data_IF_515458236963
#
_entry.id   IF_515458236963
#
_cell.length_a   1.000
_cell.length_b   1.000
_cell.length_c   1.000
_cell.angle_alpha   90.00
_cell.angle_beta   90.00
_cell.angle_gamma   90.00
#
_symmetry.space_group_name_H-M   'P 1'
#
loop_
_entity.id
_entity.type
_entity.pdbx_description
1 polymer ?
#
# COMPACT_ATOMS: atom_id res chain seq x y z
N UNK A 1 -44.78 32.52 -22.56
CA UNK A 1 -44.61 32.06 -22.04
C UNK A 1 -44.21 30.72 -21.63
N UNK A 2 -42.94 30.39 -21.90
CA UNK A 2 -41.92 28.78 -22.20
C UNK A 2 -41.71 28.16 -20.87
N UNK A 3 -42.76 27.57 -20.44
CA UNK A 3 -42.19 26.58 -19.68
C UNK A 3 -41.05 25.37 -20.01
N UNK A 4 -40.12 24.89 -19.60
CA UNK A 4 -38.86 24.31 -19.87
C UNK A 4 -39.28 23.40 -18.82
N UNK A 5 -39.38 22.11 -19.16
CA UNK A 5 -39.37 21.25 -17.87
C UNK A 5 -38.26 20.89 -18.25
N UNK A 6 -37.18 20.52 -17.14
CA UNK A 6 -35.60 20.16 -16.51
C UNK A 6 -36.06 18.69 -16.00
N UNK A 7 -35.88 17.90 -16.91
CA UNK A 7 -35.48 16.78 -16.70
C UNK A 7 -34.07 17.11 -15.63
N UNK A 8 -34.20 16.07 -14.81
CA UNK A 8 -33.75 15.59 -13.79
C UNK A 8 -33.10 14.26 -13.87
N UNK A 9 -31.76 14.14 -14.28
CA UNK A 9 -31.34 12.61 -14.26
C UNK A 9 -31.03 12.55 -13.31
N UNK A 10 -31.56 10.67 -13.02
CA UNK A 10 -31.57 10.28 -11.63
C UNK A 10 -29.95 10.10 -11.53
N UNK A 11 -29.50 10.76 -10.88
CA UNK A 11 -27.96 10.11 -10.65
C UNK A 11 -27.71 9.03 -9.46
N UNK A 12 -27.91 8.02 -10.25
CA UNK A 12 -28.04 6.60 -9.31
C UNK A 12 -26.92 6.39 -8.28
N UNK A 13 -27.23 6.38 -6.70
CA UNK A 13 -26.73 6.89 -5.81
C UNK A 13 -25.40 5.69 -5.79
N UNK A 14 -24.07 6.68 -6.22
CA UNK A 14 -23.00 5.50 -5.67
C UNK A 14 -22.72 5.02 -4.36
N UNK A 15 -23.16 3.77 -4.30
CA UNK A 15 -23.04 3.45 -2.83
C UNK A 15 -21.74 3.04 -2.55
N UNK A 16 -21.27 3.97 -1.94
CA UNK A 16 -19.61 3.95 -1.55
C UNK A 16 -20.12 2.93 -0.02
N UNK A 17 -18.98 1.75 -0.09
CA UNK A 17 -19.27 1.16 1.47
C UNK A 17 -18.03 1.48 2.34
N UNK A 18 -18.18 2.27 3.52
CA UNK A 18 -17.03 2.79 3.84
C UNK A 18 -16.66 0.99 4.73
N UNK A 19 -14.80 1.18 4.71
CA UNK A 19 -14.48 -0.48 4.76
C UNK A 19 -13.28 0.31 5.43
N UNK A 20 -12.89 -0.86 6.48
CA UNK A 20 -11.53 -0.76 7.56
C UNK A 20 -10.47 -1.27 6.19
N UNK A 21 -9.30 -0.72 5.94
CA UNK A 21 -8.70 -0.92 5.20
C UNK A 21 -6.80 -0.72 5.69
N UNK A 22 -6.32 -1.94 5.91
CA UNK A 22 -4.70 -2.12 6.48
C UNK A 22 -3.70 -1.50 5.15
N UNK A 23 -3.18 -0.44 5.69
CA UNK A 23 -1.91 -0.20 5.09
C UNK A 23 -0.48 -0.07 5.36
N UNK A 24 0.45 -0.54 4.58
CA UNK A 24 1.67 -0.88 5.12
C UNK A 24 2.53 0.31 3.93
N UNK A 25 3.10 1.08 5.19
CA UNK A 25 3.51 2.42 4.44
C UNK A 25 5.17 1.91 4.52
N UNK A 26 6.05 2.57 3.57
CA UNK A 26 7.49 2.39 3.81
C UNK A 26 7.70 4.21 3.40
N UNK A 27 8.84 4.74 4.47
CA UNK A 27 9.00 6.07 4.77
C UNK A 27 10.92 6.10 5.22
N UNK A 28 10.94 7.10 4.68
CA UNK A 28 12.58 7.97 4.87
C UNK A 28 12.86 8.53 5.74
N UNK A 29 13.44 8.33 6.77
CA UNK A 29 13.52 9.05 8.02
C UNK A 29 12.80 9.62 9.06
N UNK A 30 12.51 10.87 10.06
CA UNK A 30 11.63 11.29 10.54
C UNK A 30 10.39 11.72 10.03
N UNK A 31 10.43 11.86 8.41
CA UNK A 31 8.88 12.06 7.68
C UNK A 31 7.58 11.33 8.03
N UNK A 32 6.79 12.18 8.23
CA UNK A 32 5.12 10.96 8.47
C UNK A 32 4.77 11.25 6.95
N UNK A 33 5.57 11.26 6.02
CA UNK A 33 4.93 10.85 4.26
C UNK A 33 5.66 9.78 3.95
N UNK A 34 4.83 8.53 3.57
CA UNK A 34 5.07 7.73 3.38
C UNK A 34 5.79 7.97 1.67
N UNK A 35 7.45 7.21 1.03
CA UNK A 35 7.55 7.24 -0.26
C UNK A 35 6.77 5.90 -0.67
N UNK A 36 6.00 5.27 -0.56
CA UNK A 36 5.00 4.21 -0.71
C UNK A 36 4.30 3.21 0.04
N UNK A 37 3.14 3.08 -0.69
CA UNK A 37 2.04 2.04 0.53
C UNK A 37 1.60 0.85 -0.14
N UNK A 38 1.02 -0.31 0.56
CA UNK A 38 0.64 -0.96 0.15
C UNK A 38 -0.88 -0.66 1.29
N UNK A 39 -1.92 -1.47 0.26
CA UNK A 39 -3.20 -1.48 0.86
C UNK A 39 -4.35 -2.89 0.80
N UNK A 40 -4.72 -3.10 1.92
CA UNK A 40 -5.39 -4.41 2.22
C UNK A 40 -6.43 -4.43 3.21
N UNK A 41 -7.38 -5.99 2.27
CA UNK A 41 -8.42 -5.81 3.87
C UNK A 41 -7.99 -6.51 4.40
N UNK A 42 -6.90 -7.69 3.99
CA UNK A 42 -7.15 -9.00 5.19
C UNK A 42 -5.40 -8.05 5.87
N UNK A 43 -5.70 -8.29 7.16
CA UNK A 43 -5.08 -7.89 8.28
C UNK A 43 -3.47 -9.01 8.45
N UNK A 44 -4.01 -10.35 8.31
CA UNK A 44 -3.35 -11.27 8.37
C UNK A 44 -2.12 -11.31 7.28
N UNK A 45 -2.67 -10.91 6.23
CA UNK A 45 -1.66 -10.22 4.69
C UNK A 45 -0.72 -8.84 5.13
N UNK A 46 -1.50 -7.76 5.38
CA UNK A 46 -0.51 -6.45 5.78
C UNK A 46 0.40 -7.17 6.73
N UNK A 47 0.10 -7.61 7.74
CA UNK A 47 0.95 -8.19 9.11
C UNK A 47 2.21 -8.71 8.48
N UNK A 48 2.14 -10.01 7.66
CA UNK A 48 3.13 -10.80 6.78
C UNK A 48 3.69 -9.66 6.22
N UNK A 49 3.16 -8.88 5.52
CA UNK A 49 4.08 -8.07 4.46
C UNK A 49 5.07 -6.75 5.49
N UNK A 50 4.36 -6.51 6.58
CA UNK A 50 5.19 -5.53 7.53
C UNK A 50 5.79 -5.85 7.99
N UNK A 51 6.13 -7.00 8.41
CA UNK A 51 6.79 -7.80 9.33
C UNK A 51 8.33 -8.56 8.18
N UNK A 52 7.84 -8.84 7.19
CA UNK A 52 9.00 -9.25 6.07
C UNK A 52 10.13 -7.42 5.63
N UNK A 53 9.25 -6.77 5.36
CA UNK A 53 9.45 -5.16 4.92
C UNK A 53 10.71 -4.68 6.28
N UNK A 54 10.23 -4.82 7.59
CA UNK A 54 10.30 -4.29 9.15
C UNK A 54 11.94 -5.25 8.97
N UNK A 55 11.68 -6.51 8.83
CA UNK A 55 13.35 -7.24 9.50
C UNK A 55 14.09 -6.74 8.11
N UNK A 56 14.17 -6.47 7.13
CA UNK A 56 15.14 -6.27 5.81
C UNK A 56 15.34 -5.16 5.32
N UNK A 57 14.30 -4.19 5.47
CA UNK A 57 14.58 -2.55 5.18
C UNK A 57 15.01 -1.60 5.72
N UNK A 58 16.23 -2.22 6.23
CA UNK A 58 17.22 -1.39 7.04
C UNK A 58 17.57 0.12 6.45
N UNK A 59 17.65 1.28 7.69
CA UNK A 59 17.39 2.75 7.72
C UNK A 59 16.11 2.99 7.19
N UNK A 60 15.28 2.23 6.74
CA UNK A 60 13.65 2.53 6.36
C UNK A 60 12.61 2.40 7.75
N UNK A 61 11.27 3.39 8.00
CA UNK A 61 10.17 3.02 8.84
C UNK A 61 9.32 2.84 7.72
N UNK A 62 9.14 1.40 8.38
CA UNK A 62 8.18 0.26 7.99
C UNK A 62 6.52 0.49 8.98
N UNK A 63 5.22 0.66 8.64
CA UNK A 63 4.39 1.21 9.77
C UNK A 63 3.51 0.46 9.09
N UNK A 64 2.27 -0.13 9.95
CA UNK A 64 1.25 -0.70 9.63
C UNK A 64 -0.11 0.56 10.17
N UNK A 65 -0.85 0.98 9.53
CA UNK A 65 -1.68 1.49 10.06
C UNK A 65 -3.44 1.18 9.35
N UNK A 66 -4.79 1.19 10.09
CA UNK A 66 -5.89 0.75 10.00
C UNK A 66 -6.30 2.17 9.61
N UNK A 67 -7.06 2.73 8.29
CA UNK A 67 -7.53 3.41 7.82
C UNK A 67 -8.69 2.78 6.87
N UNK A 68 -9.51 3.99 7.45
CA UNK A 68 -11.19 3.94 6.67
C UNK A 68 -11.22 4.64 5.75
N UNK A 69 -11.98 3.99 4.67
CA UNK A 69 -11.78 4.14 3.19
C UNK A 69 -13.50 3.98 2.62
N UNK A 70 -13.72 5.13 1.66
CA UNK A 70 -14.78 5.53 1.21
C UNK A 70 -14.69 5.04 -0.12
N UNK A 71 -14.90 3.39 -0.56
CA UNK A 71 -14.93 2.90 -1.77
C UNK A 71 -15.72 2.44 -2.57
N UNK A 72 -15.24 2.60 -4.23
CA UNK A 72 -16.28 2.07 -4.72
C UNK A 72 -16.35 0.43 -4.82
N UNK A 73 -17.20 -0.28 -5.29
CA UNK A 73 -17.33 -1.63 -4.95
C UNK A 73 -16.35 -2.08 -6.18
N UNK A 74 -16.12 -1.77 -6.84
CA UNK A 74 -15.09 -1.98 -8.55
C UNK A 74 -13.40 -1.64 -7.55
N UNK A 75 -13.32 -0.96 -6.70
CA UNK A 75 -11.76 -0.47 -6.23
C UNK A 75 -11.60 -1.72 -5.34
N UNK A 76 -12.60 -2.28 -3.91
CA UNK A 76 -12.72 -3.05 -3.32
C UNK A 76 -11.93 -4.56 -4.31
N UNK A 77 -12.71 -5.33 -5.14
CA UNK A 77 -12.53 -6.05 -6.05
C UNK A 77 -11.09 -6.27 -6.68
N UNK A 78 -10.36 -4.82 -6.95
CA UNK A 78 -9.58 -4.99 -7.32
C UNK A 78 -8.01 -5.28 -6.50
N UNK A 79 -8.50 -4.59 -5.44
CA UNK A 79 -7.89 -4.80 -4.05
C UNK A 79 -7.66 -6.29 -3.66
N UNK A 80 -8.75 -7.16 -3.79
CA UNK A 80 -8.81 -7.95 -3.57
C UNK A 80 -8.04 -9.24 -4.34
N UNK A 81 -7.91 -9.25 -5.56
CA UNK A 81 -7.42 -9.39 -6.75
C UNK A 81 -5.68 -9.14 -6.62
N UNK A 82 -5.81 -8.05 -6.37
CA UNK A 82 -4.07 -7.61 -5.98
C UNK A 82 -3.13 -8.27 -4.98
N UNK A 83 -4.46 -8.33 -3.74
CA UNK A 83 -3.86 -9.11 -2.67
C UNK A 83 -3.83 -10.90 -2.89
N UNK A 84 -4.14 -11.22 -3.62
CA UNK A 84 -4.45 -12.89 -4.18
C UNK A 84 -3.12 -12.85 -5.09
N UNK A 85 -2.82 -12.01 -5.66
CA UNK A 85 -1.01 -11.75 -6.08
C UNK A 85 -0.01 -11.59 -4.74
N UNK A 86 -0.57 -10.53 -3.73
CA UNK A 86 0.54 -10.50 -2.94
C UNK A 86 1.05 -11.58 -1.88
N UNK A 87 -0.15 -12.53 -1.51
CA UNK A 87 -0.27 -13.77 -1.04
C UNK A 87 1.52 -14.83 -1.85
N UNK A 88 1.17 -14.78 -3.45
CA UNK A 88 1.80 -15.75 -4.01
C UNK A 88 3.11 -15.34 -3.80
N UNK A 89 3.36 -13.75 -3.73
CA UNK A 89 5.12 -13.51 -4.10
C UNK A 89 4.91 -13.34 -2.62
N UNK A 90 4.58 -13.56 -1.61
CA UNK A 90 4.99 -13.25 -0.54
C UNK A 90 5.37 -14.68 0.01
N UNK A 91 4.19 -15.84 -0.56
CA UNK A 91 4.71 -17.48 -0.38
C UNK A 91 5.87 -17.65 -1.06
N UNK A 92 6.51 -17.24 -2.45
CA UNK A 92 7.82 -17.64 -3.30
C UNK A 92 9.45 -16.74 -2.50
N UNK A 93 9.05 -15.86 -2.05
CA UNK A 93 9.93 -15.00 -1.22
C UNK A 93 9.85 -15.96 -0.10
N UNK A 94 9.48 -16.63 0.71
CA UNK A 94 9.96 -17.43 1.75
C UNK A 94 10.48 -18.77 1.52
N UNK A 95 10.58 -19.07 -0.01
CA UNK A 95 11.49 -20.42 -0.83
C UNK A 95 13.00 -19.59 -1.29
N UNK A 96 12.83 -18.82 -1.32
CA UNK A 96 14.06 -17.51 -1.73
C UNK A 96 15.32 -18.02 -0.45
N UNK A 97 16.64 -18.61 -0.40
CA UNK A 97 17.49 -18.56 0.87
C UNK A 97 18.74 -17.24 0.02
N UNK A 98 19.22 -16.85 1.38
CA UNK A 98 19.99 -15.91 0.93
C UNK A 98 19.54 -14.32 0.32
N UNK A 99 18.45 -14.24 0.08
CA UNK A 99 18.03 -12.73 0.07
C UNK A 99 17.39 -12.17 0.92
N UNK A 100 17.56 -10.77 1.16
CA UNK A 100 17.10 -10.31 2.61
C UNK A 100 14.71 -10.45 1.65
N UNK A 101 14.22 -10.89 2.69
CA UNK A 101 13.04 -11.04 2.24
C UNK A 101 11.81 -10.33 1.94
N UNK A 102 12.26 -8.80 2.24
CA UNK A 102 11.40 -7.43 2.14
C UNK A 102 12.25 -7.35 0.91
N UNK A 103 13.64 -6.82 0.86
CA UNK A 103 14.19 -6.63 -1.08
C UNK A 103 13.72 -7.68 -1.70
N UNK A 104 13.50 -8.64 -1.59
CA UNK A 104 13.30 -9.59 -2.27
C UNK A 104 11.00 -9.16 -2.79
N UNK A 105 10.69 -9.34 -2.25
CA UNK A 105 8.93 -9.39 -2.81
C UNK A 105 9.46 -7.91 -3.19
N UNK A 106 9.68 -6.73 -3.07
CA UNK A 106 9.85 -4.93 -3.39
C UNK A 106 9.89 -5.33 -5.05
N UNK A 107 11.05 -6.01 -5.29
CA UNK A 107 11.93 -6.30 -6.42
C UNK A 107 10.74 -7.34 -7.15
N UNK A 108 9.91 -8.66 -6.67
CA UNK A 108 9.27 -9.07 -7.20
C UNK A 108 8.03 -8.72 -7.57
N UNK A 109 7.69 -7.59 -6.69
CA UNK A 109 6.15 -6.92 -7.01
C UNK A 109 6.54 -5.85 -8.45
N UNK A 110 7.39 -5.46 -8.49
CA UNK A 110 8.00 -4.32 -9.59
C UNK A 110 7.78 -4.92 -10.16
N UNK A 111 8.33 -5.88 -10.82
CA UNK A 111 8.46 -6.96 -11.81
C UNK A 111 7.01 -7.11 -12.37
N UNK A 112 6.75 -7.76 -11.10
CA UNK A 112 5.05 -7.82 -11.88
C UNK A 112 4.14 -6.95 -12.17
N UNK A 113 4.36 -5.56 -11.51
CA UNK A 113 4.15 -4.24 -12.19
C UNK A 113 4.52 -4.04 -13.63
N UNK A 114 5.48 -4.20 -13.43
CA UNK A 114 6.14 -4.04 -15.25
C UNK A 114 5.39 -4.53 -15.93
N UNK A 115 5.47 -6.00 -15.37
CA UNK A 115 4.46 -7.05 -16.98
C UNK A 115 3.17 -6.75 -17.28
N UNK A 116 2.31 -6.26 -16.47
CA UNK A 116 1.48 -5.72 -16.54
C UNK A 116 1.49 -4.11 -17.28
N UNK A 117 2.51 -3.70 -17.71
CA UNK A 117 2.27 -2.32 -18.22
C UNK A 117 1.48 -0.95 -17.39
N UNK A 118 1.71 -1.33 -16.08
CA UNK A 118 1.69 -0.76 -15.09
C UNK A 118 1.96 0.82 -14.39
N UNK A 119 1.78 1.57 -13.99
CA UNK A 119 2.69 2.81 -14.24
C UNK A 119 4.17 2.99 -13.52
N UNK A 120 5.10 3.58 -14.24
CA UNK A 120 6.19 2.97 -14.40
C UNK A 120 7.01 4.08 -12.73
N UNK A 121 6.27 4.99 -12.46
CA UNK A 121 6.28 5.50 -11.35
C UNK A 121 6.55 4.18 -9.87
N UNK A 122 5.55 3.41 -10.06
CA UNK A 122 5.59 2.38 -9.11
C UNK A 122 6.80 1.41 -8.83
N UNK A 123 7.18 1.07 -10.43
CA UNK A 123 8.24 0.32 -10.53
C UNK A 123 9.58 1.06 -10.37
N UNK A 124 9.69 1.71 -10.50
CA UNK A 124 10.68 2.93 -10.28
C UNK A 124 10.83 3.51 -8.77
N UNK A 125 10.13 3.31 -7.93
CA UNK A 125 9.74 3.77 -6.56
C UNK A 125 10.31 2.65 -5.76
N UNK A 126 9.59 1.34 -6.21
CA UNK A 126 9.91 0.44 -5.39
C UNK A 126 11.69 -0.41 -5.76
N UNK A 127 11.80 0.11 -6.91
CA UNK A 127 13.52 -0.25 -7.39
C UNK A 127 14.35 0.85 -6.45
N UNK A 128 13.87 2.06 -6.38
CA UNK A 128 14.70 2.71 -5.61
C UNK A 128 14.80 2.43 -4.26
N UNK A 129 13.58 2.03 -3.79
CA UNK A 129 13.98 1.52 -2.13
C UNK A 129 14.73 0.33 -1.86
N UNK A 130 14.61 -0.68 -3.04
CA UNK A 130 15.84 -2.02 -2.87
C UNK A 130 17.03 -1.48 -2.93
N UNK A 131 17.47 -0.06 -3.66
CA UNK A 131 18.76 0.12 -4.00
C UNK A 131 19.51 1.30 -3.36
N UNK A 132 18.67 1.90 -2.47
CA UNK A 132 18.84 2.71 -1.64
C UNK A 132 19.38 1.96 -0.34
N UNK A 133 20.65 2.47 0.65
CA UNK A 133 21.12 2.03 1.35
C UNK A 133 21.34 3.42 2.26
N UNK A 134 20.24 3.84 3.05
CA UNK A 134 19.74 5.00 4.04
C UNK A 134 21.32 4.47 4.94
N UNK A 135 21.95 5.97 5.19
CA UNK A 135 23.07 5.70 6.46
C UNK A 135 22.06 5.62 8.18
N UNK A 136 23.16 4.58 8.79
CA UNK A 136 22.35 4.51 10.00
C UNK A 136 22.08 5.41 10.92
N UNK A 137 22.68 6.80 10.77
CA UNK A 137 22.02 7.95 11.27
C UNK A 137 21.06 8.89 11.47
N UNK A 138 20.11 7.98 10.60
CA UNK A 138 18.66 8.13 9.90
C UNK A 138 17.72 7.08 10.68
N UNK A 139 18.30 6.33 11.72
CA UNK A 139 17.29 5.09 12.00
C UNK A 139 17.28 5.36 13.74
N UNK A 140 15.69 5.22 13.88
CA UNK A 140 14.97 5.02 14.91
C UNK A 140 13.65 4.98 14.95
N UNK A 141 12.88 4.04 15.56
CA UNK A 141 12.00 3.50 16.20
C UNK A 141 10.67 3.02 15.13
N UNK A 142 10.41 1.87 15.63
CA UNK A 142 8.88 1.23 14.45
C UNK A 142 8.55 1.65 15.31
N UNK A 143 6.94 2.29 15.20
CA UNK A 143 6.45 2.55 15.74
C UNK A 143 5.20 1.57 15.42
N UNK A 144 4.65 1.00 16.57
CA UNK A 144 4.01 -0.04 16.86
C UNK A 144 2.58 -0.14 16.49
N UNK A 145 2.25 1.03 16.77
CA UNK A 145 0.62 1.39 16.58
C UNK A 145 0.71 3.05 15.97
N UNK A 146 0.22 2.97 14.67
CA UNK A 146 -0.08 4.17 14.18
C UNK A 146 -1.72 4.20 13.92
N UNK A 147 -2.39 4.30 14.76
CA UNK A 147 -3.81 4.69 14.71
C UNK A 147 -4.14 6.01 14.21
N UNK A 148 -4.05 6.46 13.32
CA UNK A 148 -3.97 7.40 12.45
C UNK A 148 -5.80 7.98 13.41
N UNK A 149 -5.54 9.58 13.95
CA UNK A 149 -6.66 10.23 13.74
C UNK A 149 -7.27 10.65 12.81
N UNK A 150 -8.40 10.26 11.76
CA UNK A 150 -8.90 11.32 10.92
C UNK A 150 -8.76 12.53 11.34
N UNK A 151 -8.72 13.45 10.37
CA UNK A 151 -8.80 14.99 10.31
C UNK A 151 -7.34 15.52 9.81
N UNK A 152 -6.87 16.12 8.57
CA UNK A 152 -6.95 17.12 8.41
C UNK A 152 -7.57 17.85 6.69
N UNK A 153 -8.92 17.82 6.91
CA UNK A 153 -9.27 18.75 5.93
C UNK A 153 -9.51 20.02 6.60
N UNK A 154 -9.06 21.15 6.34
CA UNK A 154 -9.53 22.75 6.59
C UNK A 154 -8.76 23.21 5.19
#
# INVERSE_FOLDING_TARGET
MNNVAVHIDHVAPIISTSRTLFQVSIGQGLSRKAIYWFSFTDYELARQVFEMLSEDLLGYIVQIAEVEADLLPATIANLEKMQGRTRQLVAGVAQLKGIPAGKAFLLAFAKWYEARGMAVEHVTALVNIVEDEPDDDEVFIPVLYASSPAEVCQ
#
